data_IF_072588827130
#
_entry.id   IF_072588827130
#
_cell.length_a   1.000
_cell.length_b   1.000
_cell.length_c   1.000
_cell.angle_alpha   90.00
_cell.angle_beta   90.00
_cell.angle_gamma   90.00
#
_symmetry.space_group_name_H-M   'P 1'
#
loop_
_entity.id
_entity.type
_entity.pdbx_description
1 polymer ?
#
# COMPACT_ATOMS: atom_id res chain seq x y z
N UNK A 1 8.72 1.65 10.08
CA UNK A 1 7.62 2.40 9.90
C UNK A 1 7.01 1.52 8.16
N UNK A 2 5.52 1.12 8.06
CA UNK A 2 4.81 0.88 7.00
C UNK A 2 4.15 1.61 5.96
N UNK A 3 4.66 2.09 5.26
CA UNK A 3 3.62 2.81 4.50
C UNK A 3 2.38 1.81 3.26
N UNK A 4 1.08 1.86 3.79
CA UNK A 4 0.07 1.28 3.22
C UNK A 4 -0.94 1.49 2.43
N UNK A 5 -1.53 1.48 1.09
CA UNK A 5 -2.77 2.01 0.58
C UNK A 5 -2.65 1.95 -0.88
N UNK A 6 -3.67 2.92 -1.58
CA UNK A 6 -3.27 3.27 -2.94
C UNK A 6 -2.31 3.99 -3.46
N UNK A 7 -2.74 4.45 -4.21
CA UNK A 7 -2.00 5.97 -4.66
C UNK A 7 -2.03 7.11 -4.17
N UNK A 8 -3.03 7.20 -3.06
CA UNK A 8 -2.87 8.48 -2.37
C UNK A 8 -2.21 7.92 -1.29
N UNK A 9 -2.15 6.83 -0.78
CA UNK A 9 -1.11 6.29 0.45
C UNK A 9 0.47 6.44 -0.22
N UNK A 10 0.65 6.27 -1.46
CA UNK A 10 1.82 6.70 -2.23
C UNK A 10 2.55 8.03 -2.08
N UNK A 11 1.37 8.68 -2.26
CA UNK A 11 1.98 10.22 -3.06
C UNK A 11 2.47 10.88 -1.69
N UNK A 12 2.49 10.27 -0.57
CA UNK A 12 2.97 10.73 0.64
C UNK A 12 4.67 10.43 0.73
N UNK A 13 5.01 8.87 0.07
CA UNK A 13 6.05 8.69 0.70
C UNK A 13 7.30 9.13 0.18
N UNK A 14 7.67 10.34 -0.67
CA UNK A 14 8.58 11.18 -0.85
C UNK A 14 8.77 12.32 0.93
N UNK A 15 7.66 12.96 1.17
CA UNK A 15 7.85 13.16 2.56
C UNK A 15 8.35 12.73 3.66
N UNK A 16 7.55 10.97 3.65
CA UNK A 16 7.90 9.96 4.89
C UNK A 16 9.42 9.75 4.88
N UNK A 17 9.43 9.72 3.62
CA UNK A 17 11.14 8.99 3.30
C UNK A 17 12.21 9.59 3.94
N UNK A 18 12.02 11.30 3.47
CA UNK A 18 12.91 12.70 4.02
C UNK A 18 12.96 12.67 5.81
N UNK A 19 11.63 12.74 6.13
CA UNK A 19 11.75 12.38 7.74
C UNK A 19 12.26 11.16 8.30
N UNK A 20 11.97 10.04 7.41
CA UNK A 20 12.55 8.58 8.17
C UNK A 20 14.19 8.67 8.18
N UNK A 21 14.91 9.19 7.03
CA UNK A 21 16.20 9.34 6.78
C UNK A 21 16.72 10.15 7.76
N UNK A 22 16.17 11.65 7.95
CA UNK A 22 16.68 12.16 9.10
C UNK A 22 16.29 11.75 10.61
N UNK A 23 15.01 10.83 10.63
CA UNK A 23 15.17 10.15 12.06
C UNK A 23 15.83 9.13 12.11
N UNK A 24 16.60 8.47 11.17
CA UNK A 24 17.54 7.36 11.34
C UNK A 24 16.44 5.98 11.37
N UNK A 25 15.26 5.96 10.77
CA UNK A 25 14.57 5.00 10.68
C UNK A 25 14.48 5.21 8.98
N UNK A 26 13.92 3.72 8.32
CA UNK A 26 13.43 3.29 6.96
C UNK A 26 11.77 3.46 7.11
N UNK A 27 11.21 4.10 5.84
CA UNK A 27 9.75 3.57 5.24
C UNK A 27 9.98 2.85 4.43
N UNK A 28 9.10 1.71 4.90
CA UNK A 28 8.93 0.77 3.83
C UNK A 28 7.51 1.18 2.97
N UNK A 29 7.15 1.18 1.73
CA UNK A 29 6.32 1.21 1.29
C UNK A 29 5.65 -0.10 0.19
N UNK A 30 4.81 -0.21 1.09
CA UNK A 30 4.08 -1.52 0.80
C UNK A 30 2.58 -1.00 0.14
N UNK A 31 2.79 -0.49 -1.36
CA UNK A 31 1.49 0.17 -1.73
C UNK A 31 1.09 -0.28 -3.23
N UNK A 32 -0.40 -0.48 -3.51
CA UNK A 32 -0.87 -1.07 -4.42
C UNK A 32 -2.11 0.20 -5.23
N UNK A 33 -1.38 0.56 -6.63
CA UNK A 33 -2.37 1.80 -6.83
C UNK A 33 -4.00 0.78 -6.97
N UNK A 34 -4.93 2.17 -7.01
CA UNK A 34 -6.43 1.90 -7.13
C UNK A 34 -6.50 0.87 -5.80
N UNK A 35 -5.86 0.41 -5.26
CA UNK A 35 -6.52 -0.83 -4.00
C UNK A 35 -6.38 -0.11 -2.89
N UNK A 36 -7.56 0.15 -2.42
CA UNK A 36 -7.64 0.30 -0.76
C UNK A 36 -7.46 -0.69 0.52
N UNK A 37 -7.37 -0.44 1.59
CA UNK A 37 -6.75 -1.19 2.68
C UNK A 37 -8.36 -2.08 3.00
N UNK A 38 -9.16 -0.88 3.28
CA UNK A 38 -10.65 -1.46 3.10
C UNK A 38 -11.42 -2.66 2.15
N UNK A 39 -11.54 -3.91 3.29
CA UNK A 39 -12.41 -5.07 2.35
C UNK A 39 -13.32 -5.16 1.53
N UNK A 40 -13.31 -4.18 0.11
CA UNK A 40 -14.48 -4.01 -0.63
C UNK A 40 -13.98 -4.38 -2.28
N UNK A 41 -14.87 -4.98 -2.90
CA UNK A 41 -14.80 -5.33 -3.87
C UNK A 41 -14.27 -3.44 -4.94
N UNK A 42 -13.24 -3.87 -5.53
CA UNK A 42 -12.61 -2.74 -6.35
C UNK A 42 -13.31 -3.18 -7.97
N UNK A 43 -13.29 -2.02 -8.32
CA UNK A 43 -13.61 -2.08 -9.75
C UNK A 43 -12.54 -1.20 -10.67
N UNK A 44 -11.92 -1.88 -11.29
CA UNK A 44 -10.70 -0.98 -12.30
C UNK A 44 -11.55 -0.45 -13.85
N UNK A 45 -11.98 0.69 -13.61
CA UNK A 45 -12.22 1.45 -14.89
C UNK A 45 -11.31 1.63 -16.45
N UNK A 46 -9.99 1.54 -16.37
CA UNK A 46 -9.24 0.98 -17.17
C UNK A 46 -8.88 -0.59 -17.65
N UNK A 47 -9.64 -1.46 -16.77
CA UNK A 47 -9.54 -2.79 -17.32
C UNK A 47 -11.11 -3.00 -17.63
N UNK A 48 -12.04 -2.45 -17.35
CA UNK A 48 -13.39 -2.78 -17.43
C UNK A 48 -14.31 -3.47 -16.51
N UNK A 49 -13.21 -4.09 -15.51
CA UNK A 49 -13.62 -4.92 -14.60
C UNK A 49 -13.43 -4.92 -13.55
N UNK A 50 -13.85 -6.55 -12.62
CA UNK A 50 -13.28 -6.41 -11.30
C UNK A 50 -12.15 -6.84 -11.09
N UNK A 51 -11.12 -5.78 -9.68
CA UNK A 51 -10.11 -6.10 -10.04
C UNK A 51 -9.48 -6.68 -8.86
N UNK A 52 -9.55 -8.07 -9.03
CA UNK A 52 -8.90 -9.10 -8.43
C UNK A 52 -7.76 -8.85 -7.79
N UNK A 53 -6.67 -7.95 -8.41
CA UNK A 53 -6.11 -8.09 -7.95
C UNK A 53 -5.83 -7.21 -6.52
N UNK A 54 -6.50 -6.33 -5.99
CA UNK A 54 -6.79 -5.86 -4.45
C UNK A 54 -7.11 -6.56 -3.83
N UNK A 55 -7.89 -7.92 -3.98
CA UNK A 55 -8.14 -9.13 -3.03
C UNK A 55 -7.01 -9.68 -2.80
N UNK A 56 -6.22 -10.49 -3.72
CA UNK A 56 -4.86 -10.76 -3.86
C UNK A 56 -4.26 -9.98 -3.00
N UNK A 57 -3.93 -8.84 -2.88
CA UNK A 57 -3.20 -8.38 -2.77
C UNK A 57 -3.39 -8.16 -0.79
N UNK A 58 -4.60 -7.51 -0.50
CA UNK A 58 -5.43 -7.56 0.63
C UNK A 58 -4.98 -9.08 1.69
N UNK A 59 -4.99 -10.07 1.00
CA UNK A 59 -5.08 -11.42 1.68
C UNK A 59 -4.03 -11.55 1.96
N UNK A 60 -2.84 -11.33 1.87
CA UNK A 60 -1.76 -11.29 1.83
C UNK A 60 -0.83 -9.86 3.28
N UNK A 61 -1.70 -8.94 3.44
CA UNK A 61 -1.25 -7.60 3.74
C UNK A 61 -0.42 -7.64 5.01
N UNK A 62 -1.30 -8.39 5.68
CA UNK A 62 -1.07 -8.13 7.08
C UNK A 62 0.07 -9.34 7.58
N UNK A 63 0.22 -10.23 6.90
CA UNK A 63 1.19 -11.26 7.18
C UNK A 63 2.77 -11.20 6.51
N UNK A 64 2.46 -10.06 5.29
CA UNK A 64 3.63 -9.53 4.95
C UNK A 64 3.98 -8.50 5.88
N UNK A 65 3.19 -7.40 6.11
CA UNK A 65 3.51 -6.66 7.07
C UNK A 65 4.97 -6.87 8.60
N UNK A 66 3.72 -8.06 9.03
CA UNK A 66 4.24 -8.73 10.21
C UNK A 66 5.69 -9.31 10.13
N UNK A 67 5.96 -9.53 8.85
CA UNK A 67 7.14 -10.02 8.49
C UNK A 67 8.47 -9.49 8.81
N UNK A 68 7.96 -8.05 8.66
CA UNK A 68 8.76 -7.38 8.49
C UNK A 68 9.87 -7.07 10.04
N UNK A 69 9.11 -7.52 10.67
CA UNK A 69 9.63 -7.34 12.00
C UNK A 69 11.43 -8.38 12.55
#
# INVERSE_FOLDING_TARGET
MVLTGDSHARQWLPGLDAVGQAGGWRVIAWTKSACTVIDIVTYNPSLEQRYEGCENWRAVLFDEITALD
#
